data_IF_142666146505
#
_entry.id   IF_142666146505
#
_cell.length_a   1.000
_cell.length_b   1.000
_cell.length_c   1.000
_cell.angle_alpha   90.00
_cell.angle_beta   90.00
_cell.angle_gamma   90.00
#
_symmetry.space_group_name_H-M   'P 1'
#
loop_
_entity.id
_entity.type
_entity.pdbx_description
1 polymer ?
#
# COMPACT_ATOMS: atom_id res chain seq x y z
N UNK A 1 10.73 -47.95 -6.92
CA UNK A 1 11.03 -47.02 -8.05
C UNK A 1 9.11 -46.42 -8.31
N UNK A 2 9.57 -44.99 -8.40
CA UNK A 2 9.58 -43.45 -8.22
C UNK A 2 8.83 -42.80 -6.83
N UNK A 3 9.33 -42.23 -6.04
CA UNK A 3 8.28 -41.11 -5.19
C UNK A 3 7.78 -39.95 -6.02
N UNK A 4 7.00 -39.75 -6.40
CA UNK A 4 6.42 -38.68 -7.04
C UNK A 4 6.16 -37.87 -5.69
N UNK A 5 7.56 -36.92 -5.97
CA UNK A 5 7.54 -35.40 -5.50
C UNK A 5 5.96 -34.89 -5.32
N UNK A 6 5.29 -34.68 -4.39
CA UNK A 6 4.23 -33.35 -3.99
C UNK A 6 4.78 -32.63 -4.30
N UNK A 7 4.42 -31.57 -5.26
CA UNK A 7 4.49 -30.44 -5.28
C UNK A 7 3.83 -29.17 -4.42
N UNK A 8 5.11 -29.27 -3.46
CA UNK A 8 4.26 -27.92 -2.38
C UNK A 8 4.64 -26.88 -2.87
N UNK A 9 3.38 -26.32 -2.84
CA UNK A 9 3.04 -24.53 -3.28
C UNK A 9 3.93 -24.12 -2.98
N UNK A 10 4.85 -23.10 -3.57
CA UNK A 10 5.70 -21.73 -1.93
C UNK A 10 4.96 -20.76 -1.71
N UNK A 11 3.91 -20.51 -1.64
CA UNK A 11 2.85 -20.09 -0.47
C UNK A 11 2.58 -20.94 0.72
N UNK A 12 3.34 -22.43 0.95
CA UNK A 12 2.98 -22.94 2.15
C UNK A 12 3.98 -23.24 3.65
N UNK A 13 5.27 -22.54 2.91
CA UNK A 13 6.41 -22.72 3.42
C UNK A 13 7.04 -21.25 4.11
N UNK A 14 6.52 -20.75 4.19
CA UNK A 14 7.13 -19.46 4.77
C UNK A 14 6.54 -18.25 5.87
N UNK A 15 6.11 -19.24 6.55
CA UNK A 15 5.78 -18.38 7.94
C UNK A 15 6.25 -19.16 9.46
N UNK A 16 7.72 -19.80 8.82
CA UNK A 16 8.49 -19.83 9.64
C UNK A 16 9.74 -19.52 9.94
N UNK A 17 10.11 -18.08 9.91
CA UNK A 17 11.62 -17.63 10.36
C UNK A 17 10.96 -15.97 10.10
N UNK A 18 10.79 -15.29 11.17
CA UNK A 18 10.75 -14.41 11.59
C UNK A 18 9.31 -13.57 12.14
N UNK A 19 8.55 -14.22 13.27
CA UNK A 19 7.68 -13.44 13.60
C UNK A 19 7.48 -11.78 13.60
N UNK A 20 6.60 -12.41 11.89
CA UNK A 20 5.73 -11.22 11.82
C UNK A 20 4.49 -12.02 11.53
N UNK A 21 3.71 -12.28 12.03
CA UNK A 21 2.25 -12.82 11.49
C UNK A 21 1.21 -11.71 10.36
N UNK A 22 1.63 -12.26 9.12
CA UNK A 22 1.07 -11.48 8.00
C UNK A 22 -0.05 -12.65 7.60
N UNK A 23 -1.19 -12.31 7.86
CA UNK A 23 -2.37 -12.83 7.28
C UNK A 23 -2.72 -13.12 5.93
N UNK A 24 -1.94 -12.21 5.33
CA UNK A 24 -1.68 -11.78 4.02
C UNK A 24 -0.93 -11.19 2.98
N UNK A 25 -0.46 -11.61 1.37
CA UNK A 25 0.77 -11.84 1.02
C UNK A 25 0.94 -10.43 0.89
N UNK A 26 1.06 -9.04 1.71
CA UNK A 26 1.46 -7.83 1.55
C UNK A 26 2.33 -7.51 3.04
N UNK A 27 3.77 -7.17 2.71
CA UNK A 27 3.98 -7.05 4.21
C UNK A 27 4.65 -5.53 5.09
N UNK A 28 4.06 -5.30 5.86
CA UNK A 28 3.85 -4.09 6.42
C UNK A 28 5.06 -3.44 7.08
N UNK A 29 6.02 -2.68 6.29
CA UNK A 29 7.13 -1.96 6.28
C UNK A 29 7.38 -1.06 8.31
N UNK A 30 8.55 -1.39 8.34
CA UNK A 30 8.33 -0.71 9.91
C UNK A 30 8.83 0.67 9.35
N UNK A 31 7.63 1.36 11.05
CA UNK A 31 7.85 2.92 10.63
C UNK A 31 9.22 3.63 10.36
N UNK A 32 9.72 4.48 9.54
CA UNK A 32 10.57 5.24 9.33
C UNK A 32 10.93 6.33 10.05
N UNK A 33 11.75 6.48 10.99
CA UNK A 33 12.24 7.76 12.01
C UNK A 33 11.94 8.93 11.81
N UNK A 34 11.13 9.80 11.68
CA UNK A 34 11.13 11.29 10.99
C UNK A 34 12.28 12.16 11.84
N UNK A 35 13.49 12.15 11.93
CA UNK A 35 14.25 12.95 12.56
C UNK A 35 15.33 14.36 12.21
N UNK A 36 15.18 15.24 13.12
CA UNK A 36 15.80 16.59 12.62
C UNK A 36 17.57 16.49 12.71
N UNK A 37 18.49 17.06 11.97
CA UNK A 37 19.64 16.87 12.35
C UNK A 37 19.46 18.06 13.62
N UNK A 38 20.97 17.98 14.47
CA UNK A 38 21.10 19.28 14.94
C UNK A 38 21.01 20.69 14.53
N UNK A 39 21.69 20.52 13.11
CA UNK A 39 21.99 21.97 12.43
C UNK A 39 20.59 22.82 11.60
N UNK A 40 19.84 21.74 11.59
CA UNK A 40 18.28 21.68 10.97
C UNK A 40 17.19 22.00 12.36
N UNK A 41 17.50 22.29 13.45
CA UNK A 41 16.56 22.46 14.73
C UNK A 41 16.54 24.20 14.75
N UNK A 42 15.15 24.84 14.75
CA UNK A 42 14.91 26.29 15.22
C UNK A 42 15.10 26.24 16.57
N UNK A 43 15.88 27.03 17.27
CA UNK A 43 16.01 27.78 19.25
C UNK A 43 14.95 27.99 19.45
N UNK A 44 13.80 27.97 18.76
CA UNK A 44 12.44 28.37 19.17
C UNK A 44 11.69 27.19 18.64
N UNK A 45 10.48 26.83 19.66
CA UNK A 45 9.19 25.77 19.07
C UNK A 45 8.54 26.39 18.52
N UNK A 46 7.96 27.81 18.73
CA UNK A 46 6.70 28.37 18.16
C UNK A 46 7.20 28.54 16.10
N UNK A 47 8.71 28.35 16.17
CA UNK A 47 9.04 28.44 14.51
C UNK A 47 9.32 27.17 14.28
N UNK A 48 9.24 25.82 15.16
CA UNK A 48 9.35 24.47 14.49
C UNK A 48 8.34 24.42 14.10
N UNK A 49 8.49 23.54 12.39
CA UNK A 49 7.20 22.87 11.98
C UNK A 49 7.32 21.69 12.01
N UNK A 50 5.67 20.98 12.52
CA UNK A 50 5.76 19.72 13.11
C UNK A 50 6.38 18.88 12.22
N UNK A 51 6.45 17.88 12.05
CA UNK A 51 7.51 17.19 10.85
C UNK A 51 6.17 15.74 11.43
N UNK A 52 6.30 14.68 10.63
CA UNK A 52 5.16 13.60 11.08
C UNK A 52 4.55 13.39 9.75
N UNK A 53 3.51 12.66 9.44
CA UNK A 53 2.03 12.13 8.78
C UNK A 53 2.05 10.92 10.13
N UNK A 54 1.05 12.30 10.65
CA UNK A 54 0.17 11.65 11.96
C UNK A 54 -0.63 10.07 11.23
N UNK A 55 -1.37 10.18 10.44
CA UNK A 55 -2.43 9.60 9.30
C UNK A 55 -1.38 7.80 9.20
N UNK A 56 -0.60 8.50 8.55
CA UNK A 56 0.33 7.21 8.38
C UNK A 56 0.64 6.31 9.28
N UNK A 57 1.65 7.17 10.37
CA UNK A 57 1.69 6.57 11.92
C UNK A 57 0.61 5.58 12.59
N UNK A 58 -0.52 6.21 12.83
CA UNK A 58 -1.20 5.58 13.21
C UNK A 58 -1.88 4.24 12.23
N UNK A 59 -1.85 4.70 10.75
CA UNK A 59 -2.47 3.12 9.82
C UNK A 59 -1.65 2.48 9.93
N UNK A 60 -0.10 2.43 10.11
CA UNK A 60 0.97 0.87 10.41
C UNK A 60 0.83 0.97 12.02
N UNK A 61 0.41 1.50 12.57
CA UNK A 61 0.19 1.01 14.22
C UNK A 61 -1.06 0.37 14.43
N UNK A 62 -2.07 0.63 13.86
CA UNK A 62 -3.12 0.36 13.46
C UNK A 62 -3.17 -1.39 12.96
N UNK A 63 -1.99 -1.60 11.57
CA UNK A 63 -1.18 -2.85 10.91
C UNK A 63 -0.73 -3.67 11.63
N UNK A 64 -0.05 -3.38 12.75
CA UNK A 64 0.99 -3.69 13.74
C UNK A 64 0.82 -4.38 14.50
N UNK A 65 -0.78 -4.16 15.38
CA UNK A 65 -1.85 -4.01 16.03
C UNK A 65 -2.58 -5.75 15.50
N UNK A 66 -2.50 -5.72 14.28
CA UNK A 66 -3.63 -7.08 13.72
C UNK A 66 -4.93 -6.37 13.91
N UNK A 67 -5.17 -4.66 13.59
CA UNK A 67 -6.62 -4.20 13.94
C UNK A 67 -7.38 -3.85 12.29
N UNK A 68 -6.19 -3.81 11.32
CA UNK A 68 -6.61 -3.66 10.17
C UNK A 68 -5.36 -4.46 8.93
N UNK A 69 -6.13 -5.38 8.42
CA UNK A 69 -5.54 -6.06 7.57
C UNK A 69 -4.36 -5.28 6.49
N UNK A 70 -3.47 -5.67 5.76
CA UNK A 70 -2.43 -4.81 4.84
C UNK A 70 -2.94 -4.76 3.68
N UNK A 71 -3.46 -4.42 2.84
CA UNK A 71 -3.70 -3.66 1.90
C UNK A 71 -3.28 -3.71 0.85
N UNK A 72 -2.67 -3.46 -0.31
CA UNK A 72 -2.28 -2.44 -1.21
C UNK A 72 -3.26 -1.52 -2.52
N UNK A 73 -3.52 -0.54 -2.53
CA UNK A 73 -4.38 0.80 -2.99
C UNK A 73 -4.66 0.29 -4.16
N UNK A 74 -6.33 -0.68 -4.62
CA UNK A 74 -6.45 -1.29 -6.00
C UNK A 74 -6.87 0.17 -6.72
N UNK A 75 -6.01 0.24 -8.12
CA UNK A 75 -6.61 1.28 -8.54
C UNK A 75 -7.53 0.36 -9.56
N UNK A 76 -8.31 1.74 -10.13
CA UNK A 76 -9.08 1.23 -10.79
C UNK A 76 -8.86 1.30 -12.27
N UNK A 77 -9.52 0.02 -13.05
CA UNK A 77 -8.57 -0.27 -14.76
C UNK A 77 -9.85 0.89 -15.36
N UNK A 78 -8.39 1.66 -16.25
CA UNK A 78 -9.47 2.87 -17.28
C UNK A 78 -9.83 1.92 -18.12
N UNK A 79 -10.63 0.93 -18.41
CA UNK A 79 -11.57 0.72 -20.24
C UNK A 79 -11.34 2.22 -20.73
N UNK A 80 -10.80 1.55 -22.02
CA UNK A 80 -11.12 2.85 -23.58
C UNK A 80 -12.81 3.14 -23.24
N UNK A 81 -13.53 4.12 -23.42
CA UNK A 81 -14.64 4.43 -23.49
C UNK A 81 -14.67 4.58 -25.43
N UNK A 82 -15.84 3.76 -25.80
CA UNK A 82 -16.03 4.11 -27.22
C UNK A 82 -16.69 5.41 -27.40
N UNK A 83 -16.16 6.24 -27.86
CA UNK A 83 -17.11 7.53 -28.18
C UNK A 83 -18.07 7.42 -29.78
N UNK A 84 -18.93 7.22 -29.53
CA UNK A 84 -20.05 7.32 -31.04
C UNK A 84 -20.70 8.64 -31.12
N UNK A 85 -20.92 9.14 -32.12
CA UNK A 85 -22.11 10.00 -32.65
C UNK A 85 -22.82 9.40 -32.71
N UNK A 86 -24.15 10.03 -32.29
CA UNK A 86 -25.52 9.48 -32.46
C UNK A 86 -25.84 10.03 -34.00
N UNK A 87 -27.05 9.14 -34.26
CA UNK A 87 -27.13 9.23 -35.69
C UNK A 87 -27.68 10.38 -36.08
N UNK A 88 -28.47 10.93 -34.98
CA UNK A 88 -28.95 12.57 -35.39
C UNK A 88 -28.47 13.52 -35.50
N UNK A 89 -27.22 13.50 -35.23
CA UNK A 89 -26.17 14.81 -35.04
C UNK A 89 -25.47 14.67 -36.17
N UNK A 90 -25.53 13.49 -37.44
CA UNK A 90 -24.89 13.68 -38.81
C UNK A 90 -25.74 13.45 -39.48
N UNK A 91 -27.21 14.02 -39.75
CA UNK A 91 -28.18 14.75 -40.78
C UNK A 91 -28.29 15.84 -40.61
N UNK A 92 -27.65 16.63 -39.38
CA UNK A 92 -28.20 18.12 -39.35
C UNK A 92 -27.11 18.79 -39.93
N UNK A 93 -25.75 18.36 -39.96
CA UNK A 93 -24.48 18.60 -40.34
C UNK A 93 -24.51 18.31 -42.07
N UNK A 94 -25.26 18.91 -42.74
CA UNK A 94 -25.64 18.94 -44.60
C UNK A 94 -24.97 20.50 -45.02
#
# INVERSE_FOLDING_TARGET
MPLIRGHLSKKDTFCLVQGILSLTDVTVDEPEMELKLSSELVPNLRSVKPEGNLLEDRYRSMQMRNLVEPRAKVNKKKTKKKKFEKKSFREITV
#
